data_IF_400886914197
#
_entry.id   IF_400886914197
#
_cell.length_a   1.000
_cell.length_b   1.000
_cell.length_c   1.000
_cell.angle_alpha   90.00
_cell.angle_beta   90.00
_cell.angle_gamma   90.00
#
_symmetry.space_group_name_H-M   'P 1'
#
loop_
_entity.id
_entity.type
_entity.pdbx_description
1 polymer ?
#
# COMPACT_ATOMS: atom_id res chain seq x y z
N UNK A 1 52.89 12.06 -15.11
CA UNK A 1 52.11 10.81 -15.03
C UNK A 1 50.78 11.06 -14.28
N UNK A 2 49.86 11.64 -15.63
CA UNK A 2 48.76 11.69 -15.61
C UNK A 2 47.33 10.79 -14.85
N UNK A 3 47.02 10.66 -13.61
CA UNK A 3 46.40 10.29 -12.96
C UNK A 3 44.74 10.86 -13.39
N UNK A 4 44.29 10.06 -14.40
CA UNK A 4 42.82 10.08 -14.86
C UNK A 4 41.86 9.09 -14.08
N UNK A 5 41.07 9.87 -13.08
CA UNK A 5 39.97 9.34 -12.30
C UNK A 5 39.10 9.31 -13.33
N UNK A 6 39.03 8.03 -13.56
CA UNK A 6 37.30 7.47 -14.03
C UNK A 6 36.13 7.81 -13.15
N UNK A 7 35.83 8.78 -13.38
CA UNK A 7 34.65 9.12 -12.68
C UNK A 7 33.84 8.04 -13.28
N UNK A 8 32.84 7.27 -12.48
CA UNK A 8 32.16 6.16 -13.20
C UNK A 8 31.01 7.27 -13.17
N UNK A 9 30.17 6.99 -14.79
CA UNK A 9 28.79 7.78 -14.75
C UNK A 9 27.86 6.94 -13.94
N UNK A 10 27.79 7.09 -12.72
CA UNK A 10 26.27 6.75 -11.93
C UNK A 10 25.57 7.18 -12.71
N UNK A 11 24.79 6.40 -13.17
CA UNK A 11 23.53 6.29 -13.93
C UNK A 11 22.30 7.20 -13.39
N UNK A 12 21.84 8.27 -13.78
CA UNK A 12 21.09 9.50 -13.32
C UNK A 12 19.75 8.49 -12.64
N UNK A 13 19.19 8.25 -11.59
CA UNK A 13 18.03 7.91 -11.37
C UNK A 13 17.16 9.52 -11.73
N UNK A 14 15.80 8.53 -11.91
CA UNK A 14 14.74 9.03 -12.35
C UNK A 14 14.00 10.03 -11.32
N UNK A 15 14.35 11.60 -11.20
CA UNK A 15 13.64 12.75 -10.16
C UNK A 15 12.13 12.57 -10.31
N UNK A 16 11.13 13.05 -9.63
CA UNK A 16 9.72 13.06 -9.46
C UNK A 16 9.39 14.56 -10.93
N UNK A 17 10.38 15.41 -10.98
CA UNK A 17 10.50 16.38 -10.94
C UNK A 17 10.51 15.94 -12.78
N UNK A 18 11.35 15.34 -13.45
CA UNK A 18 11.53 14.60 -14.29
C UNK A 18 11.02 13.83 -14.81
N UNK A 19 10.18 12.78 -13.77
CA UNK A 19 9.31 11.71 -14.00
C UNK A 19 7.75 12.83 -14.32
N UNK A 20 7.77 14.23 -14.11
CA UNK A 20 6.55 14.92 -14.14
C UNK A 20 6.55 15.17 -15.78
N UNK A 21 7.98 15.57 -16.12
CA UNK A 21 7.78 15.96 -17.46
C UNK A 21 8.04 15.07 -18.39
N UNK A 22 8.17 13.82 -18.32
CA UNK A 22 7.57 12.60 -18.60
C UNK A 22 6.46 12.39 -19.12
N UNK A 23 5.49 12.60 -18.07
CA UNK A 23 4.35 12.48 -17.95
C UNK A 23 3.47 13.13 -18.98
N UNK A 24 3.78 14.64 -18.74
CA UNK A 24 3.11 15.54 -19.35
C UNK A 24 3.20 15.07 -20.86
N UNK A 25 4.64 14.88 -21.14
CA UNK A 25 5.37 14.70 -22.88
C UNK A 25 4.26 13.56 -23.33
N UNK A 26 4.10 12.32 -22.17
CA UNK A 26 3.26 11.33 -22.92
C UNK A 26 2.10 11.88 -23.38
N UNK A 27 1.54 12.53 -21.81
CA UNK A 27 0.07 12.64 -22.11
C UNK A 27 -0.24 13.87 -23.27
N UNK A 28 0.65 14.61 -23.74
CA UNK A 28 0.50 16.15 -24.73
C UNK A 28 0.59 15.24 -26.04
N UNK A 29 1.26 14.10 -26.12
CA UNK A 29 1.52 13.11 -27.17
C UNK A 29 -0.24 12.29 -28.21
N UNK A 30 -0.18 11.54 -26.57
CA UNK A 30 -1.32 10.96 -26.92
C UNK A 30 -2.68 11.61 -27.22
N UNK A 31 -2.50 13.04 -26.62
CA UNK A 31 -4.01 13.47 -26.46
C UNK A 31 -3.59 14.86 -28.15
N UNK A 32 -2.60 14.29 -28.80
CA UNK A 32 -2.55 15.20 -30.32
C UNK A 32 -1.72 16.81 -29.73
N UNK A 33 -1.44 17.22 -28.78
CA UNK A 33 -1.38 18.20 -28.47
C UNK A 33 0.38 18.56 -28.75
N UNK A 34 0.65 17.87 -29.58
CA UNK A 34 1.96 17.99 -30.10
C UNK A 34 3.36 16.63 -29.44
N UNK A 35 4.81 16.68 -30.44
CA UNK A 35 6.05 16.00 -30.02
C UNK A 35 6.17 16.60 -28.88
N UNK A 36 6.85 16.22 -27.39
CA UNK A 36 7.65 16.94 -26.71
C UNK A 36 8.51 15.83 -26.51
N UNK A 37 9.71 15.65 -26.96
CA UNK A 37 11.14 14.83 -26.44
C UNK A 37 11.77 15.39 -25.47
N UNK A 38 11.29 15.23 -23.86
CA UNK A 38 12.55 15.19 -23.05
C UNK A 38 13.64 14.57 -23.58
N UNK A 39 15.03 14.98 -23.18
CA UNK A 39 16.34 14.55 -23.37
C UNK A 39 15.91 13.07 -23.09
N UNK A 40 16.92 12.00 -24.23
CA UNK A 40 16.55 10.90 -24.41
C UNK A 40 17.03 10.14 -23.17
N UNK A 41 16.01 8.88 -22.22
CA UNK A 41 16.18 8.71 -21.20
C UNK A 41 17.76 7.28 -21.11
N UNK A 42 18.09 7.89 -19.65
CA UNK A 42 19.39 6.47 -19.84
C UNK A 42 18.58 5.27 -19.59
N UNK A 43 19.23 3.71 -18.98
CA UNK A 43 18.42 2.53 -19.57
C UNK A 43 17.61 2.33 -17.90
N UNK A 44 18.63 3.31 -16.98
CA UNK A 44 17.40 3.20 -15.60
C UNK A 44 16.36 3.90 -15.72
N UNK A 45 16.54 4.88 -16.15
CA UNK A 45 15.36 6.12 -16.36
C UNK A 45 14.32 5.20 -17.48
N UNK A 46 14.68 4.59 -17.90
CA UNK A 46 13.43 3.56 -18.86
C UNK A 46 13.13 3.06 -18.30
N UNK A 47 13.81 2.07 -17.08
CA UNK A 47 13.22 0.91 -16.83
C UNK A 47 12.02 1.49 -15.54
N UNK A 48 12.01 2.68 -15.07
CA UNK A 48 11.23 3.25 -14.40
C UNK A 48 10.04 3.66 -14.91
N UNK A 49 10.18 4.27 -16.10
CA UNK A 49 9.01 4.72 -16.94
C UNK A 49 8.86 4.01 -17.24
N UNK A 50 8.82 2.66 -17.48
CA UNK A 50 8.33 1.37 -17.92
C UNK A 50 7.51 1.00 -16.70
N UNK A 51 7.77 1.27 -15.78
CA UNK A 51 6.80 1.18 -14.48
C UNK A 51 5.56 1.69 -14.32
N UNK A 52 5.74 3.46 -14.97
CA UNK A 52 5.16 3.73 -14.81
C UNK A 52 4.13 3.75 -16.05
N UNK A 53 4.12 2.80 -16.80
CA UNK A 53 3.45 2.72 -17.90
C UNK A 53 3.52 3.48 -18.79
N UNK A 54 4.49 4.43 -18.89
CA UNK A 54 5.03 5.12 -19.93
C UNK A 54 5.75 4.76 -21.18
N UNK A 55 5.30 3.64 -21.45
CA UNK A 55 6.10 2.79 -22.61
C UNK A 55 5.33 2.87 -23.70
N UNK A 56 6.04 3.59 -24.69
CA UNK A 56 5.60 3.22 -26.00
C UNK A 56 5.58 4.99 -26.87
N UNK A 57 6.40 4.36 -27.58
CA UNK A 57 6.56 5.36 -29.31
C UNK A 57 5.24 5.84 -29.87
N UNK A 58 5.37 6.71 -29.99
CA UNK A 58 3.87 7.44 -30.00
C UNK A 58 4.50 8.20 -31.43
N UNK A 59 4.29 7.24 -33.06
CA UNK A 59 4.33 7.97 -34.08
C UNK A 59 2.89 8.70 -34.39
N UNK A 60 3.51 10.06 -34.51
CA UNK A 60 2.47 11.05 -34.38
C UNK A 60 3.38 12.23 -35.31
N UNK A 61 2.50 13.21 -36.31
CA UNK A 61 3.20 14.54 -37.07
C UNK A 61 3.42 15.48 -36.07
N UNK A 62 4.76 15.94 -36.71
CA UNK A 62 5.66 16.88 -35.79
C UNK A 62 4.54 18.23 -35.75
N UNK A 63 4.14 18.41 -34.61
CA UNK A 63 3.82 19.64 -34.02
C UNK A 63 4.95 19.94 -32.69
N UNK A 64 5.01 21.04 -32.14
CA UNK A 64 5.53 21.58 -31.42
C UNK A 64 4.74 22.48 -30.32
N UNK A 65 4.96 21.20 -29.23
CA UNK A 65 4.35 21.03 -27.71
C UNK A 65 4.34 22.07 -27.10
N UNK A 66 3.33 22.97 -26.34
CA UNK A 66 3.60 24.21 -25.45
C UNK A 66 4.34 24.16 -24.34
N UNK A 67 5.47 24.93 -24.66
CA UNK A 67 6.65 25.46 -23.81
C UNK A 67 6.56 25.07 -22.35
N UNK A 68 5.12 24.59 -21.38
CA UNK A 68 5.25 24.52 -20.12
C UNK A 68 5.08 23.00 -19.92
N UNK A 69 4.80 22.26 -21.38
CA UNK A 69 5.02 20.64 -21.15
C UNK A 69 6.25 20.42 -21.57
N UNK A 70 6.56 20.98 -22.34
CA UNK A 70 8.61 20.70 -22.40
C UNK A 70 9.33 20.96 -21.32
N UNK A 71 8.60 22.45 -20.48
CA UNK A 71 9.25 22.58 -19.36
C UNK A 71 8.55 23.43 -18.18
N UNK A 72 8.06 22.03 -17.85
CA UNK A 72 6.71 22.36 -16.42
C UNK A 72 7.53 22.98 -15.39
N UNK A 73 6.88 24.11 -14.36
CA UNK A 73 7.44 24.71 -13.62
C UNK A 73 7.94 23.51 -12.04
N UNK A 74 9.02 24.15 -11.94
CA UNK A 74 9.83 23.21 -10.69
C UNK A 74 8.74 22.68 -9.89
N UNK A 75 8.62 21.14 -9.06
CA UNK A 75 8.08 21.40 -7.45
C UNK A 75 9.00 21.91 -6.63
N UNK A 76 7.82 22.94 -5.83
CA UNK A 76 8.52 23.44 -4.86
C UNK A 76 8.63 22.24 -3.44
N UNK A 77 9.66 22.17 -2.56
CA UNK A 77 9.85 21.86 -1.26
C UNK A 77 8.38 21.92 -0.64
N UNK A 78 8.16 21.13 0.15
CA UNK A 78 7.62 20.76 1.28
C UNK A 78 7.74 21.02 2.41
N UNK A 79 7.22 21.81 3.32
CA UNK A 79 7.67 21.16 4.81
C UNK A 79 7.96 19.89 4.86
N UNK A 80 8.87 19.29 6.25
CA UNK A 80 8.90 17.78 6.28
C UNK A 80 7.67 17.39 7.04
N UNK A 81 7.00 15.96 6.48
CA UNK A 81 6.13 15.53 7.09
C UNK A 81 6.44 13.96 7.80
N UNK A 82 5.79 13.46 8.65
CA UNK A 82 5.85 12.33 9.13
C UNK A 82 6.58 11.31 8.62
N UNK A 83 6.56 11.18 6.50
CA UNK A 83 7.15 10.15 6.10
C UNK A 83 8.60 10.63 5.69
N UNK A 84 8.72 12.10 6.30
CA UNK A 84 10.32 12.34 5.75
C UNK A 84 10.27 13.95 4.68
N UNK A 85 10.84 14.35 4.21
CA UNK A 85 11.63 15.22 3.27
C UNK A 85 11.01 14.91 1.73
N UNK A 86 10.34 15.44 0.85
CA UNK A 86 9.54 15.31 0.15
C UNK A 86 9.86 16.62 -1.33
N UNK A 87 10.34 16.74 -2.30
CA UNK A 87 10.76 17.40 -3.17
C UNK A 87 10.49 16.74 -4.76
N UNK A 88 10.68 17.81 -5.66
CA UNK A 88 10.92 17.86 -7.03
C UNK A 88 12.28 16.37 -7.25
N UNK A 89 13.27 16.70 -6.35
CA UNK A 89 14.66 15.72 -6.79
C UNK A 89 14.30 14.87 -6.04
N UNK A 90 13.40 13.86 -5.50
CA UNK A 90 13.18 12.85 -4.80
C UNK A 90 12.74 12.20 -6.07
N UNK A 91 13.77 10.95 -5.41
CA UNK A 91 14.16 9.98 -6.99
C UNK A 91 12.91 9.08 -6.78
N UNK A 92 11.97 8.55 -7.90
CA UNK A 92 10.54 8.01 -8.17
C UNK A 92 10.98 6.43 -7.64
N UNK A 93 12.40 5.81 -7.21
CA UNK A 93 12.75 4.46 -6.72
C UNK A 93 12.54 4.62 -5.30
N UNK A 94 12.72 5.76 -4.42
CA UNK A 94 12.43 6.22 -3.30
C UNK A 94 11.06 6.04 -2.86
N UNK A 95 9.86 6.29 -3.67
CA UNK A 95 8.54 6.10 -3.88
C UNK A 95 8.05 5.16 -3.93
N UNK A 96 8.54 4.48 -5.08
CA UNK A 96 8.44 3.11 -5.55
C UNK A 96 8.65 2.00 -4.36
N UNK A 97 10.08 2.05 -3.63
CA UNK A 97 10.38 1.40 -1.88
C UNK A 97 9.44 1.91 -1.40
N UNK A 98 9.04 2.93 -0.76
CA UNK A 98 7.92 3.13 0.01
C UNK A 98 6.26 2.45 -0.20
N UNK A 99 6.19 1.82 -1.50
CA UNK A 99 5.17 1.66 -2.03
C UNK A 99 4.03 2.22 -2.74
N UNK A 100 4.63 2.91 -2.78
CA UNK A 100 3.56 3.40 -4.14
C UNK A 100 3.18 2.79 -5.00
N UNK A 101 2.08 2.85 -5.94
CA UNK A 101 1.99 2.45 -6.89
C UNK A 101 1.85 2.96 -8.01
N UNK A 102 2.60 2.49 -9.45
CA UNK A 102 2.45 3.41 -10.34
C UNK A 102 1.29 4.21 -11.12
N UNK A 103 0.65 3.62 -10.93
CA UNK A 103 -1.08 4.38 -11.23
C UNK A 103 -1.10 5.72 -10.61
N UNK A 104 -1.08 5.40 -9.30
CA UNK A 104 -0.85 6.37 -8.29
C UNK A 104 -0.08 7.70 -8.76
N UNK A 105 1.35 7.22 -8.71
CA UNK A 105 2.41 8.15 -8.75
C UNK A 105 2.12 8.78 -10.27
N UNK A 106 1.79 8.09 -11.41
CA UNK A 106 1.48 8.56 -12.91
C UNK A 106 0.01 9.89 -12.82
N UNK A 107 -1.12 9.13 -11.58
CA UNK A 107 -2.26 10.12 -11.39
C UNK A 107 -1.58 11.61 -10.67
N UNK A 108 -0.93 11.64 -9.39
CA UNK A 108 -0.32 12.40 -8.79
C UNK A 108 0.76 13.61 -9.77
N UNK A 109 1.63 13.29 -10.78
CA UNK A 109 2.44 13.53 -11.49
C UNK A 109 1.52 14.69 -11.98
N UNK A 110 0.20 13.63 -12.65
CA UNK A 110 -0.50 14.52 -13.94
C UNK A 110 -1.37 15.61 -13.15
N UNK A 111 -1.74 15.58 -12.08
CA UNK A 111 -2.67 16.95 -10.98
C UNK A 111 -1.32 17.55 -10.71
N UNK A 112 -0.60 17.75 -10.77
CA UNK A 112 0.86 18.36 -10.57
C UNK A 112 1.16 19.43 -11.79
N UNK A 113 0.10 20.14 -12.36
CA UNK A 113 -0.25 21.28 -13.80
C UNK A 113 -0.77 20.48 -14.86
N UNK A 114 -0.73 19.37 -15.12
CA UNK A 114 -1.79 18.85 -16.34
C UNK A 114 -3.14 19.62 -16.24
N UNK A 115 -4.11 20.26 -16.76
CA UNK A 115 -5.17 20.30 -16.62
C UNK A 115 -5.89 20.06 -16.27
N UNK A 116 -6.58 19.10 -15.74
CA UNK A 116 -7.54 18.40 -15.33
C UNK A 116 -8.60 18.75 -14.28
N UNK A 117 -9.70 18.62 -14.31
CA UNK A 117 -10.75 19.18 -13.34
C UNK A 117 -10.21 18.68 -11.84
N UNK A 118 -10.29 19.37 -10.69
CA UNK A 118 -9.92 19.25 -9.46
C UNK A 118 -11.24 18.46 -8.46
N UNK A 119 -11.91 18.09 -9.05
CA UNK A 119 -13.36 17.50 -7.98
C UNK A 119 -13.01 16.02 -7.78
N UNK A 120 -12.07 14.99 -9.03
CA UNK A 120 -11.97 13.94 -8.81
C UNK A 120 -10.53 14.01 -8.56
N UNK A 121 -9.64 13.52 -7.57
CA UNK A 121 -8.19 13.55 -7.08
C UNK A 121 -7.65 11.94 -7.57
N UNK A 122 -9.06 11.18 -7.72
CA UNK A 122 -8.39 10.04 -8.68
C UNK A 122 -8.85 9.75 -9.81
N UNK A 123 -7.66 9.48 -10.54
CA UNK A 123 -7.96 9.42 -11.84
C UNK A 123 -7.30 8.35 -13.25
N UNK A 124 -7.87 7.34 -13.30
CA UNK A 124 -7.45 6.56 -14.48
C UNK A 124 -6.95 7.18 -15.68
N UNK A 125 -5.87 6.42 -16.09
CA UNK A 125 -5.25 6.27 -17.55
C UNK A 125 -6.27 7.26 -18.23
N UNK A 126 -7.00 6.28 -19.00
CA UNK A 126 -8.07 6.61 -19.77
C UNK A 126 -8.83 8.00 -19.10
N UNK A 127 -9.15 8.03 -18.30
CA UNK A 127 -10.20 9.72 -17.75
C UNK A 127 -8.28 10.74 -17.86
N UNK A 128 -7.42 10.42 -17.77
CA UNK A 128 -6.55 11.79 -18.01
C UNK A 128 -6.48 12.15 -19.33
N UNK A 129 -6.36 11.35 -20.21
CA UNK A 129 -6.36 11.17 -21.79
C UNK A 129 -7.87 11.52 -22.19
N UNK A 130 -8.91 11.60 -21.55
CA UNK A 130 -10.23 11.47 -21.71
C UNK A 130 -10.52 12.95 -21.67
N UNK A 131 -10.23 13.73 -20.61
CA UNK A 131 -10.20 14.96 -20.00
C UNK A 131 -9.65 16.26 -20.61
N UNK A 132 -8.97 15.98 -22.04
CA UNK A 132 -8.81 17.04 -22.78
C UNK A 132 -9.97 17.64 -23.61
N UNK A 133 -10.33 19.14 -23.25
CA UNK A 133 -11.08 19.75 -24.54
C UNK A 133 -10.97 18.78 -25.94
N UNK A 134 -12.24 18.58 -26.86
CA UNK A 134 -11.86 18.27 -28.03
C UNK A 134 -12.02 19.61 -29.10
N UNK A 135 -11.80 21.02 -28.37
CA UNK A 135 -11.76 22.06 -28.92
C UNK A 135 -10.22 22.46 -28.72
N UNK A 136 -9.39 22.04 -30.30
CA UNK A 136 -7.97 23.15 -30.25
C UNK A 136 -7.76 24.35 -30.49
N UNK A 137 -8.81 24.80 -30.10
CA UNK A 137 -9.24 26.56 -30.03
C UNK A 137 -9.08 27.49 -28.59
N UNK A 138 -7.72 27.43 -27.85
CA UNK A 138 -7.91 28.13 -26.95
C UNK A 138 -7.13 27.66 -26.04
N UNK A 139 -6.81 26.36 -25.87
CA UNK A 139 -6.48 25.98 -24.29
C UNK A 139 -4.91 24.87 -24.83
N UNK A 140 -3.98 25.07 -23.41
CA UNK A 140 -4.12 25.67 -22.72
C UNK A 140 -4.20 27.46 -22.99
N UNK A 141 -4.49 28.47 -22.20
CA UNK A 141 -4.81 29.65 -22.18
C UNK A 141 -2.92 29.73 -22.35
N UNK A 142 -2.97 30.97 -23.57
CA UNK A 142 -1.31 31.07 -24.02
C UNK A 142 -0.83 32.16 -22.69
N UNK A 143 -1.29 32.25 -21.80
CA UNK A 143 -0.85 33.71 -20.68
C UNK A 143 -0.47 32.86 -19.20
N UNK A 144 -0.85 31.92 -18.87
CA UNK A 144 -0.81 31.68 -17.95
C UNK A 144 -0.05 29.99 -17.24
N UNK A 145 1.75 29.96 -17.23
CA UNK A 145 2.15 29.04 -17.37
C UNK A 145 1.60 28.56 -16.10
N UNK A 146 1.28 26.43 -15.50
CA UNK A 146 1.02 26.23 -14.19
C UNK A 146 1.79 26.97 -13.41
N UNK A 147 1.23 27.60 -12.04
CA UNK A 147 1.76 28.14 -10.98
C UNK A 147 3.09 26.09 -10.44
N UNK A 148 3.94 27.24 -9.57
CA UNK A 148 4.78 26.21 -9.29
C UNK A 148 3.74 25.09 -8.07
N UNK A 149 3.74 23.80 -8.33
CA UNK A 149 3.27 22.70 -7.41
C UNK A 149 3.95 22.58 -5.79
N UNK A 150 3.34 22.32 -5.33
CA UNK A 150 4.28 22.24 -3.78
C UNK A 150 4.47 20.59 -4.04
N UNK A 151 5.20 19.90 -3.79
CA UNK A 151 5.25 18.30 -3.75
C UNK A 151 4.22 18.13 -2.07
N UNK A 152 2.95 17.95 -2.35
CA UNK A 152 2.09 17.83 -1.44
C UNK A 152 2.07 16.06 -1.34
N UNK A 153 2.93 15.75 -0.03
CA UNK A 153 2.75 13.55 0.02
C UNK A 153 1.43 13.56 0.71
N UNK A 154 0.70 14.55 1.33
CA UNK A 154 -0.25 14.19 2.01
C UNK A 154 -1.25 13.63 0.46
N UNK A 155 -1.66 14.38 -0.45
CA UNK A 155 -2.48 13.81 -1.90
C UNK A 155 -1.56 12.57 -2.53
N UNK A 156 -0.68 12.68 -2.43
CA UNK A 156 0.20 11.55 -2.88
C UNK A 156 -0.42 10.68 -2.09
N UNK A 157 -0.58 10.24 -1.01
CA UNK A 157 -0.58 9.40 0.54
C UNK A 157 -2.36 8.85 0.19
N UNK A 158 -3.46 9.96 0.01
CA UNK A 158 -4.38 9.93 -0.11
C UNK A 158 -4.60 9.04 -1.87
N UNK A 159 -3.86 9.47 -2.49
CA UNK A 159 -3.91 8.74 -4.21
C UNK A 159 -3.85 7.64 -3.89
N UNK A 160 -2.52 7.21 -3.50
CA UNK A 160 -2.56 5.89 -3.54
C UNK A 160 -3.34 5.10 -2.56
N UNK A 161 -3.38 5.27 -1.43
CA UNK A 161 -4.81 4.75 -1.04
C UNK A 161 -6.00 4.04 -1.44
N UNK A 162 -6.68 5.20 -2.22
CA UNK A 162 -7.11 5.02 -3.52
C UNK A 162 -7.21 4.13 -4.21
N UNK A 163 -5.62 3.73 -4.98
CA UNK A 163 -5.37 2.88 -6.06
C UNK A 163 -5.45 1.64 -5.50
N UNK A 164 -4.59 1.50 -4.03
CA UNK A 164 -4.46 0.26 -3.35
C UNK A 164 -6.24 -0.36 -3.50
N UNK A 165 -6.77 0.44 -2.28
CA UNK A 165 -8.08 -0.19 -2.58
C UNK A 165 -8.64 -0.57 -3.57
N UNK A 166 -8.58 -0.15 -4.57
CA UNK A 166 -9.10 -0.56 -6.29
C UNK A 166 -8.39 -1.62 -6.74
N UNK A 167 -6.90 -1.77 -6.28
CA UNK A 167 -5.90 -2.57 -7.21
C UNK A 167 -6.62 -4.11 -6.75
N UNK A 168 -6.60 -4.48 -8.06
CA UNK A 168 -7.06 -6.27 -7.79
C UNK A 168 -6.17 -7.19 -6.68
N UNK A 169 -6.52 -7.97 -6.36
CA UNK A 169 -5.93 -8.52 -5.03
C UNK A 169 -4.89 -9.54 -5.75
N UNK A 170 -4.59 -9.58 -6.40
CA UNK A 170 -3.31 -10.71 -7.47
C UNK A 170 -2.58 -10.12 -7.76
N UNK A 171 -3.10 -8.80 -8.05
CA UNK A 171 -2.09 -7.78 -8.73
C UNK A 171 -0.83 -7.40 -7.50
N UNK A 172 -1.97 -6.67 -6.47
CA UNK A 172 -1.22 -6.29 -5.38
C UNK A 172 -0.64 -7.41 -4.42
N UNK A 173 -0.53 -8.63 -4.62
CA UNK A 173 0.04 -9.31 -4.11
C UNK A 173 1.23 -9.44 -4.73
N UNK A 174 1.45 -9.59 -5.95
CA UNK A 174 2.91 -9.60 -7.05
C UNK A 174 3.83 -8.56 -6.59
N UNK A 175 2.92 -7.52 -6.46
CA UNK A 175 3.18 -5.79 -5.76
C UNK A 175 3.88 -5.97 -3.76
N UNK A 176 3.36 -6.87 -3.41
CA UNK A 176 3.66 -7.06 -1.84
C UNK A 176 4.49 -8.35 -1.46
N UNK A 177 4.71 -9.26 -2.95
CA UNK A 177 6.11 -10.00 -2.50
C UNK A 177 7.38 -9.48 -2.15
N UNK A 178 7.83 -8.77 -2.26
CA UNK A 178 8.91 -8.25 -2.07
C UNK A 178 8.51 -7.85 -0.57
N UNK A 179 8.26 -7.20 0.18
CA UNK A 179 8.28 -6.30 1.30
C UNK A 179 7.97 -8.05 2.09
N UNK A 180 7.09 -9.32 1.66
CA UNK A 180 6.98 -10.43 2.82
C UNK A 180 8.41 -10.65 2.71
N UNK A 181 8.94 -10.81 1.20
CA UNK A 181 11.00 -11.70 1.59
C UNK A 181 11.62 -10.90 2.73
N UNK A 182 11.98 -9.81 2.34
CA UNK A 182 12.45 -8.51 3.05
C UNK A 182 12.37 -8.47 4.56
N UNK A 183 10.87 -8.95 5.19
CA UNK A 183 10.36 -9.35 6.40
C UNK A 183 11.04 -10.64 6.52
N UNK A 184 11.48 -11.44 6.09
CA UNK A 184 11.80 -13.10 5.77
C UNK A 184 10.62 -14.29 6.12
N UNK A 185 9.74 -13.54 5.90
CA UNK A 185 8.27 -14.76 5.89
C UNK A 185 7.83 -15.22 5.25
N UNK A 186 8.62 -14.98 3.80
CA UNK A 186 9.04 -15.94 2.50
C UNK A 186 9.56 -16.44 2.46
N UNK A 187 9.77 -17.86 1.37
CA UNK A 187 11.21 -17.77 0.63
C UNK A 187 11.53 -17.31 -0.63
N UNK A 188 12.84 -17.23 -0.94
CA UNK A 188 12.97 -17.00 -2.48
C UNK A 188 12.57 -17.77 -3.02
N UNK A 189 12.40 -17.14 -4.55
CA UNK A 189 11.86 -18.00 -5.52
C UNK A 189 10.03 -17.96 -5.86
N UNK A 190 9.97 -19.08 -6.49
CA UNK A 190 8.19 -19.61 -6.42
C UNK A 190 8.10 -19.75 -5.77
N UNK A 191 6.54 -19.46 -5.68
CA UNK A 191 5.73 -19.73 -4.31
C UNK A 191 4.57 -20.81 -4.90
N UNK A 192 4.36 -22.14 -3.96
CA UNK A 192 3.28 -23.17 -4.20
C UNK A 192 2.00 -22.35 -4.44
N UNK A 193 1.25 -22.88 -5.23
CA UNK A 193 0.12 -22.59 -5.75
C UNK A 193 -1.06 -21.96 -4.25
N UNK A 194 -0.62 -22.85 -2.96
CA UNK A 194 -1.32 -22.67 -2.06
C UNK A 194 -0.98 -22.08 -1.08
N UNK A 195 0.26 -21.60 -1.35
CA UNK A 195 0.57 -20.75 -0.39
C UNK A 195 0.67 -18.95 -0.67
N UNK A 196 0.45 -18.91 -2.68
CA UNK A 196 -0.08 -18.11 -3.37
C UNK A 196 -1.37 -17.54 -2.90
N UNK A 197 -2.41 -18.51 -2.96
CA UNK A 197 -4.28 -18.26 -2.68
C UNK A 197 -4.11 -17.80 -1.25
N UNK A 198 -3.67 -18.46 -0.70
CA UNK A 198 -3.46 -17.97 1.00
C UNK A 198 -3.42 -16.59 1.41
N UNK A 199 -1.76 -16.05 0.83
CA UNK A 199 -1.14 -15.00 0.70
C UNK A 199 -2.20 -14.29 0.20
N UNK A 200 -3.09 -13.94 -0.55
CA UNK A 200 -3.44 -13.42 -1.53
C UNK A 200 -4.93 -12.92 -0.90
N UNK A 201 -5.52 -13.75 0.43
CA UNK A 201 -6.72 -13.58 1.22
C UNK A 201 -5.62 -12.73 2.37
N UNK A 202 -4.25 -12.83 3.17
CA UNK A 202 -4.23 -12.06 4.02
C UNK A 202 -3.86 -10.75 3.07
N UNK A 203 -3.13 -10.65 2.23
CA UNK A 203 -2.85 -8.93 1.55
C UNK A 203 -4.73 -8.61 1.05
N UNK A 204 -5.38 -9.11 0.43
CA UNK A 204 -6.96 -8.88 0.54
C UNK A 204 -7.51 -8.11 2.35
N UNK A 205 -7.18 -9.04 3.01
CA UNK A 205 -7.71 -8.81 4.76
C UNK A 205 -7.30 -7.42 5.72
N UNK A 206 -5.88 -6.99 4.54
CA UNK A 206 -5.24 -5.97 5.27
C UNK A 206 -5.30 -4.65 4.07
N UNK A 207 -5.82 -4.80 3.10
CA UNK A 207 -5.77 -4.16 1.85
C UNK A 207 -7.08 -2.70 2.36
N UNK A 208 -7.57 -2.55 2.92
CA UNK A 208 -8.91 -1.47 3.51
C UNK A 208 -8.17 -0.15 4.30
N UNK A 209 -6.98 -0.58 4.91
CA UNK A 209 -6.01 -0.06 5.80
C UNK A 209 -4.46 0.49 5.24
N UNK A 210 -4.69 0.28 4.21
CA UNK A 210 -3.08 0.43 3.75
C UNK A 210 -2.75 1.37 2.57
N UNK A 211 -2.04 2.66 3.61
CA UNK A 211 -1.59 3.97 2.14
C UNK A 211 -0.22 3.57 1.74
N UNK A 212 0.72 2.50 1.50
CA UNK A 212 1.25 1.99 1.14
C UNK A 212 1.62 0.71 1.35
N UNK A 213 2.48 0.03 0.28
CA UNK A 213 3.14 -1.08 0.29
C UNK A 213 4.05 -1.72 1.50
N UNK A 214 4.65 -0.98 1.56
CA UNK A 214 5.97 -1.14 2.81
C UNK A 214 5.58 -0.99 4.14
N UNK A 215 4.23 -0.76 4.44
CA UNK A 215 3.62 -1.37 5.53
C UNK A 215 2.57 -2.61 5.63
N UNK A 216 2.67 -3.16 4.85
CA UNK A 216 2.54 -4.42 4.97
C UNK A 216 3.34 -5.56 6.27
N UNK A 217 4.50 -5.08 5.85
CA UNK A 217 4.92 -6.16 7.12
C UNK A 217 4.32 -5.75 8.65
N UNK A 218 3.97 -4.71 9.06
CA UNK A 218 3.87 -4.32 10.27
C UNK A 218 2.05 -4.29 10.16
N UNK A 219 1.57 -4.41 9.23
CA UNK A 219 -0.07 -4.62 9.49
C UNK A 219 -0.45 -6.00 9.24
N UNK A 220 0.48 -6.87 8.57
CA UNK A 220 0.22 -8.27 8.84
C UNK A 220 1.06 -9.07 9.83
N UNK A 221 1.51 -8.14 10.49
CA UNK A 221 2.52 -8.97 11.96
C UNK A 221 1.69 -9.68 12.90
N UNK A 222 0.27 -9.36 12.74
CA UNK A 222 -0.35 -10.38 13.74
C UNK A 222 -0.98 -11.66 13.19
N UNK A 223 -0.31 -11.71 11.92
CA UNK A 223 -0.17 -13.11 10.92
C UNK A 223 1.40 -14.14 11.35
N UNK A 224 2.07 -13.13 10.86
CA UNK A 224 3.49 -13.88 10.54
C UNK A 224 4.34 -14.09 11.89
N UNK A 225 4.05 -13.11 12.74
CA UNK A 225 4.76 -12.54 14.03
C UNK A 225 3.94 -12.31 15.10
N UNK A 226 3.34 -13.18 15.59
CA UNK A 226 2.40 -13.19 16.53
C UNK A 226 2.90 -13.42 18.02
N UNK A 227 2.83 -12.66 19.08
CA UNK A 227 3.59 -12.90 20.23
C UNK A 227 2.67 -12.21 21.37
N UNK A 228 2.25 -12.94 22.22
CA UNK A 228 1.51 -11.87 23.06
C UNK A 228 2.07 -11.08 24.33
N UNK A 229 3.43 -11.34 24.46
CA UNK A 229 3.89 -10.07 25.36
C UNK A 229 4.14 -8.63 24.91
N UNK A 230 4.56 -8.68 23.48
CA UNK A 230 4.75 -7.51 22.79
C UNK A 230 3.09 -6.91 22.66
N UNK A 231 1.92 -7.42 22.36
CA UNK A 231 0.66 -7.19 22.07
C UNK A 231 0.27 -6.42 23.88
N UNK A 232 0.89 -7.56 24.47
CA UNK A 232 0.07 -6.82 25.91
C UNK A 232 1.18 -5.37 26.72
N UNK A 233 2.05 -5.31 26.16
CA UNK A 233 3.09 -3.81 25.91
C UNK A 233 2.25 -2.74 25.47
N UNK A 234 1.68 -3.19 24.24
CA UNK A 234 1.06 -2.51 23.50
C UNK A 234 -0.44 -1.53 23.88
N UNK A 235 -0.65 0.09 24.57
CA UNK A 235 -1.45 0.36 25.68
C UNK A 235 -2.79 0.27 25.13
N UNK A 236 -3.34 0.19 23.83
CA UNK A 236 -4.74 -0.31 23.67
C UNK A 236 -5.19 -1.35 24.38
N UNK A 237 -4.19 -2.47 23.77
CA UNK A 237 -4.57 -3.92 23.81
C UNK A 237 -4.69 -4.40 25.02
N UNK A 238 -3.00 -3.57 26.38
CA UNK A 238 -3.50 -3.53 28.25
C UNK A 238 -5.04 -2.90 28.42
N UNK A 239 -5.62 -1.99 27.99
CA UNK A 239 -6.16 -0.97 28.53
C UNK A 239 -7.51 -2.17 28.50
N UNK A 240 -7.85 -3.10 26.76
CA UNK A 240 -9.05 -3.69 26.69
C UNK A 240 -8.37 -4.94 27.48
N UNK A 241 -7.37 -5.74 28.31
CA UNK A 241 -7.65 -6.76 28.83
C UNK A 241 -7.59 -6.73 30.27
N UNK A 242 -7.42 -4.89 30.80
CA UNK A 242 -7.37 -5.09 32.37
C UNK A 242 -8.77 -3.90 32.67
N UNK A 243 -9.51 -4.25 31.61
CA UNK A 243 -11.35 -3.89 31.48
C UNK A 243 -12.29 -5.00 31.85
N UNK A 244 -12.99 -4.16 32.76
CA UNK A 244 -13.87 -4.88 33.59
C UNK A 244 -14.36 -6.05 33.14
N UNK A 245 -14.44 -7.64 33.26
CA UNK A 245 -15.03 -8.60 32.32
C UNK A 245 -13.70 -9.38 31.65
N UNK A 246 -12.74 -8.42 31.25
CA UNK A 246 -11.71 -9.05 29.95
C UNK A 246 -11.72 -10.47 30.45
N UNK A 247 -10.89 -10.72 31.49
CA UNK A 247 -10.56 -11.96 32.03
C UNK A 247 -11.68 -13.32 32.33
N UNK A 248 -12.75 -12.70 32.63
CA UNK A 248 -14.64 -13.28 32.61
C UNK A 248 -14.14 -14.33 31.22
N UNK A 249 -14.17 -13.34 30.36
CA UNK A 249 -14.68 -13.21 28.53
C UNK A 249 -13.39 -14.38 27.80
N UNK A 250 -12.20 -14.25 28.74
CA UNK A 250 -11.13 -14.54 28.24
C UNK A 250 -11.15 -16.35 28.54
N UNK A 251 -11.66 -16.51 30.01
CA UNK A 251 -11.49 -17.49 30.14
C UNK A 251 -12.46 -18.68 29.43
N UNK A 252 -13.57 -17.91 29.89
CA UNK A 252 -14.72 -19.00 29.03
C UNK A 252 -14.84 -18.89 27.70
N UNK A 253 -13.92 -17.62 26.80
CA UNK A 253 -13.57 -18.15 25.57
C UNK A 253 -12.33 -18.92 24.80
N UNK A 254 -11.77 -18.92 26.32
CA UNK A 254 -10.60 -19.88 25.80
C UNK A 254 -10.65 -21.51 25.99
N UNK A 255 -11.61 -21.79 27.32
CA UNK A 255 -12.57 -23.10 27.62
C UNK A 255 -13.01 -23.52 26.03
N UNK A 256 -13.78 -22.85 25.43
CA UNK A 256 -14.56 -23.35 24.35
C UNK A 256 -13.56 -23.32 22.80
N UNK A 257 -12.50 -22.35 22.96
CA UNK A 257 -11.36 -22.61 21.57
C UNK A 257 -10.87 -23.52 22.09
N UNK A 258 -10.27 -23.83 22.77
CA UNK A 258 -9.03 -24.67 23.29
C UNK A 258 -9.69 -26.24 22.91
N UNK A 259 -11.26 -26.44 23.15
CA UNK A 259 -11.99 -27.89 22.72
C UNK A 259 -11.90 -28.04 21.50
N UNK A 260 -11.86 -26.64 20.32
CA UNK A 260 -11.99 -27.07 18.94
C UNK A 260 -10.54 -27.42 18.56
N UNK A 261 -10.34 -28.14 17.66
CA UNK A 261 -8.51 -28.54 16.92
C UNK A 261 -8.47 -27.91 15.65
N UNK A 262 -9.87 -27.06 15.27
CA UNK A 262 -9.75 -26.58 13.95
C UNK A 262 -11.04 -25.18 14.43
N UNK A 263 -10.88 -24.04 14.67
CA UNK A 263 -11.69 -23.01 14.73
C UNK A 263 -12.36 -22.59 13.34
N UNK A 264 -13.55 -22.84 12.98
CA UNK A 264 -14.62 -22.21 12.12
C UNK A 264 -14.88 -20.92 12.48
N UNK A 265 -15.50 -20.33 11.07
CA UNK A 265 -15.99 -19.08 11.76
C UNK A 265 -17.20 -19.15 12.28
N UNK A 266 -18.18 -20.14 11.66
CA UNK A 266 -19.37 -20.77 11.98
C UNK A 266 -19.63 -21.32 13.51
N UNK A 267 -18.35 -21.66 13.72
CA UNK A 267 -18.34 -22.30 15.21
C UNK A 267 -18.02 -20.90 16.30
N UNK A 268 -16.60 -20.12 15.76
CA UNK A 268 -16.65 -18.76 16.52
C UNK A 268 -17.75 -17.95 16.67
N UNK A 269 -18.72 -17.69 15.92
CA UNK A 269 -20.03 -16.92 16.01
C UNK A 269 -20.67 -17.81 17.17
N UNK A 270 -21.03 -19.33 17.12
CA UNK A 270 -21.48 -20.01 17.93
C UNK A 270 -20.75 -19.76 19.22
N UNK A 271 -19.46 -19.78 19.72
CA UNK A 271 -19.04 -19.37 20.91
C UNK A 271 -19.79 -18.13 21.41
N UNK A 272 -19.57 -17.05 20.58
CA UNK A 272 -20.09 -15.52 20.98
C UNK A 272 -21.13 -15.86 21.30
N UNK A 273 -22.56 -16.35 20.62
CA UNK A 273 -23.59 -16.29 21.21
C UNK A 273 -24.06 -17.19 22.69
N UNK A 274 -23.31 -18.56 22.96
CA UNK A 274 -22.88 -19.05 24.23
C UNK A 274 -22.62 -17.79 25.02
N UNK A 275 -21.22 -17.00 24.85
CA UNK A 275 -21.05 -16.16 25.61
C UNK A 275 -21.85 -15.20 26.58
N UNK A 276 -22.64 -15.17 24.82
CA UNK A 276 -23.42 -13.84 25.71
C UNK A 276 -24.43 -14.06 26.33
N UNK A 277 -25.06 -15.01 26.32
CA UNK A 277 -25.61 -16.08 26.92
C UNK A 277 -25.19 -16.11 28.29
N UNK A 278 -24.11 -16.66 28.52
CA UNK A 278 -23.58 -16.98 29.69
C UNK A 278 -22.94 -16.27 30.67
N UNK A 279 -22.90 -14.81 30.20
CA UNK A 279 -21.94 -13.57 30.42
C UNK A 279 -22.62 -12.57 30.08
N UNK A 280 -22.75 -11.43 31.91
CA UNK A 280 -23.52 -9.68 31.28
C UNK A 280 -22.93 -9.24 29.78
N UNK A 281 -21.74 -9.78 29.24
CA UNK A 281 -20.71 -8.99 28.92
C UNK A 281 -21.53 -8.98 26.83
N UNK A 282 -21.34 -7.72 26.81
CA UNK A 282 -22.02 -7.41 25.29
C UNK A 282 -21.27 -6.32 24.34
N UNK A 283 -20.82 -6.73 22.95
CA UNK A 283 -21.04 -5.85 22.17
C UNK A 283 -19.18 -5.47 22.06
N UNK A 284 -18.74 -4.03 22.09
CA UNK A 284 -17.37 -4.12 22.46
C UNK A 284 -16.58 -4.91 23.63
N UNK A 285 -17.29 -5.04 24.69
CA UNK A 285 -16.94 -5.26 26.10
C UNK A 285 -16.79 -7.05 25.76
N UNK A 286 -17.67 -7.73 24.98
CA UNK A 286 -17.23 -8.94 24.71
C UNK A 286 -16.01 -9.00 23.33
N UNK A 287 -16.29 -8.52 22.47
CA UNK A 287 -15.43 -8.83 21.19
C UNK A 287 -14.33 -8.55 21.56
N UNK A 288 -13.46 -7.17 21.51
CA UNK A 288 -12.55 -6.59 22.19
C UNK A 288 -11.37 -7.83 22.82
N UNK A 289 -11.40 -8.10 24.04
CA UNK A 289 -10.87 -9.16 24.95
C UNK A 289 -10.33 -10.64 23.65
N UNK A 290 -11.70 -10.89 22.73
CA UNK A 290 -11.38 -12.15 22.28
C UNK A 290 -10.85 -11.45 21.44
N UNK A 291 -11.14 -10.49 20.75
CA UNK A 291 -9.92 -10.44 19.53
C UNK A 291 -8.73 -10.04 19.69
N UNK A 292 -8.40 -9.28 20.86
CA UNK A 292 -7.02 -8.95 21.65
C UNK A 292 -6.02 -10.33 21.24
N UNK A 293 -7.01 -11.66 22.54
CA UNK A 293 -6.40 -13.00 22.11
C UNK A 293 -6.25 -13.78 21.00
N UNK A 294 -6.61 -13.24 19.84
CA UNK A 294 -6.76 -13.86 18.73
C UNK A 294 -5.80 -12.84 17.68
N UNK A 295 -5.36 -11.27 17.62
CA UNK A 295 -4.79 -10.52 16.79
C UNK A 295 -3.84 -9.85 17.79
N UNK A 296 -3.90 -10.12 18.93
CA UNK A 296 -2.80 -8.66 19.38
C UNK A 296 -3.50 -7.42 19.74
N UNK A 297 -4.59 -7.26 18.94
CA UNK A 297 -5.18 -5.81 18.81
C UNK A 297 -6.54 -5.94 19.32
N UNK A 298 -7.36 -4.68 19.87
CA UNK A 298 -8.16 -3.89 19.25
C UNK A 298 -9.23 -3.80 18.63
N UNK A 299 -8.79 -3.71 17.49
CA UNK A 299 -9.24 -2.92 16.25
C UNK A 299 -8.41 -3.78 14.79
N UNK A 300 -8.86 -3.93 13.75
CA UNK A 300 -8.01 -4.35 12.37
C UNK A 300 -9.05 -5.43 11.57
N UNK A 301 -8.50 -6.13 10.81
CA UNK A 301 -9.12 -6.25 9.85
C UNK A 301 -10.29 -7.88 10.31
N UNK A 302 -11.26 -7.94 10.11
CA UNK A 302 -12.72 -8.78 10.27
C UNK A 302 -11.78 -9.91 10.98
N UNK A 303 -12.39 -10.80 12.26
CA UNK A 303 -12.29 -12.16 12.66
C UNK A 303 -12.82 -12.99 11.53
N UNK A 304 -14.06 -12.75 11.22
CA UNK A 304 -14.21 -14.22 9.67
C UNK A 304 -13.16 -13.94 8.87
N UNK A 305 -12.45 -13.04 8.35
CA UNK A 305 -11.66 -13.46 7.32
C UNK A 305 -10.11 -13.50 8.09
N UNK A 306 -9.87 -13.29 9.32
CA UNK A 306 -8.74 -13.40 10.03
C UNK A 306 -8.52 -15.11 10.39
N UNK A 307 -9.28 -15.92 10.94
CA UNK A 307 -9.69 -17.01 11.57
C UNK A 307 -9.22 -17.93 10.03
N UNK A 308 -9.89 -17.91 9.50
CA UNK A 308 -9.48 -19.20 8.22
C UNK A 308 -8.42 -18.49 7.77
N UNK A 309 -7.49 -17.58 7.69
CA UNK A 309 -6.21 -16.67 7.42
C UNK A 309 -5.56 -17.91 8.52
N UNK A 310 -5.91 -17.81 9.88
CA UNK A 310 -4.68 -18.57 10.77
C UNK A 310 -4.89 -19.90 10.90
N UNK A 311 -6.05 -20.49 10.68
CA UNK A 311 -5.84 -22.02 10.18
C UNK A 311 -5.33 -22.58 9.28
N UNK A 312 -5.75 -22.18 8.17
CA UNK A 312 -4.85 -22.50 6.60
C UNK A 312 -3.79 -22.17 6.83
N UNK A 313 -3.33 -21.40 7.60
CA UNK A 313 -1.48 -20.19 7.48
C UNK A 313 -0.88 -21.95 8.56
N UNK A 314 -1.54 -21.82 9.57
CA UNK A 314 -0.67 -22.83 10.09
C UNK A 314 -0.16 -24.39 9.59
N UNK A 315 -1.41 -24.53 8.90
CA UNK A 315 -0.83 -25.69 7.95
C UNK A 315 0.39 -26.12 6.60
N UNK A 316 0.44 -24.38 6.77
CA UNK A 316 1.75 -24.39 5.20
C UNK A 316 2.82 -24.24 5.45
N UNK A 317 4.06 -24.59 4.97
CA UNK A 317 5.60 -24.65 5.08
C UNK A 317 5.64 -23.31 4.84
N UNK A 318 6.20 -22.32 5.92
CA UNK A 318 6.48 -21.47 5.41
C UNK A 318 7.87 -20.70 6.32
N UNK A 319 8.67 -19.84 6.02
CA UNK A 319 10.30 -19.92 6.92
C UNK A 319 10.18 -19.61 8.22
N UNK A 320 8.48 -19.27 8.60
CA UNK A 320 7.78 -18.68 9.94
C UNK A 320 6.56 -19.30 9.89
N UNK A 321 6.56 -19.71 11.82
CA UNK A 321 5.08 -20.45 11.76
C UNK A 321 4.54 -19.50 11.83
N UNK A 322 2.85 -19.61 11.31
CA UNK A 322 1.65 -19.19 11.27
C UNK A 322 0.72 -19.75 12.42
N UNK A 323 0.83 -19.23 13.95
CA UNK A 323 0.16 -19.84 14.60
C UNK A 323 -1.62 -19.94 14.42
N UNK A 324 -2.23 -20.94 14.44
CA UNK A 324 -3.64 -20.85 14.54
C UNK A 324 -4.39 -20.58 15.75
N UNK A 325 -5.81 -20.54 16.07
CA UNK A 325 -6.17 -19.92 16.69
C UNK A 325 -6.18 -20.60 18.01
N UNK A 326 -6.12 -21.98 18.08
CA UNK A 326 -6.04 -22.70 19.45
C UNK A 326 -4.22 -22.36 19.94
N UNK A 327 -3.50 -22.21 19.37
CA UNK A 327 -2.20 -21.83 19.74
C UNK A 327 -1.82 -20.69 20.17
N UNK A 328 -2.99 -19.81 19.66
CA UNK A 328 -2.93 -17.86 20.01
C UNK A 328 -3.23 -18.09 21.43
N UNK A 329 -4.33 -18.89 21.66
CA UNK A 329 -5.43 -19.17 23.13
C UNK A 329 -4.78 -18.74 23.38
N UNK A 330 -3.97 -20.19 23.57
CA UNK A 330 -2.81 -21.22 25.24
C UNK A 330 -1.16 -20.30 25.12
N UNK A 331 -0.61 -19.45 24.20
CA UNK A 331 0.74 -18.49 24.44
C UNK A 331 -0.14 -17.57 24.65
N UNK A 332 -1.58 -16.90 24.48
CA UNK A 332 -1.80 -15.47 25.37
C UNK A 332 -2.37 -16.18 27.09
N UNK A 333 -3.34 -17.05 27.05
CA UNK A 333 -3.28 -17.32 28.50
C UNK A 333 -2.30 -17.98 29.42
N UNK A 334 -0.91 -18.27 28.36
CA UNK A 334 0.36 -18.27 30.07
C UNK A 334 0.88 -17.27 30.03
N UNK A 335 0.89 -16.38 29.68
CA UNK A 335 1.45 -15.14 29.42
C UNK A 335 0.26 -14.27 30.32
N UNK A 336 -0.83 -13.84 29.91
CA UNK A 336 -1.84 -13.20 30.90
C UNK A 336 -2.89 -13.50 32.03
N UNK A 337 -2.67 -15.06 32.65
CA UNK A 337 -3.51 -15.91 33.58
C UNK A 337 -2.72 -15.36 35.27
#
# INVERSE_FOLDING_TARGET
MSLQTHVSKQESALTVEWARAQVFAWLAVRTGLGRSAPAAPSNQEKKELQWLGLDGEGEGEQSEAPLWVRTPPPIEETPSSAWGEWSGQTQVAELRELGVLPEALLNFLALQGWPVPREEEVRSREQLLGHLPHHRRGWPPQETPPQAAAFDFEQLRRINHAWVERAHPERLLELSLPYFRQAGWLPEGELAPVVRAWLAEVVRAVQPGLDFLSLLPARTRLVFDYQPEYYLSVPESRQVMESEGAREVLRAFGQRALAESWLTVERFHEILEELKRETPWRGGQLLRPVRVVLTGLPFGPSLDDLIPIFERGHELDLPVEVKSCRQRVLEFCSVFV
#
